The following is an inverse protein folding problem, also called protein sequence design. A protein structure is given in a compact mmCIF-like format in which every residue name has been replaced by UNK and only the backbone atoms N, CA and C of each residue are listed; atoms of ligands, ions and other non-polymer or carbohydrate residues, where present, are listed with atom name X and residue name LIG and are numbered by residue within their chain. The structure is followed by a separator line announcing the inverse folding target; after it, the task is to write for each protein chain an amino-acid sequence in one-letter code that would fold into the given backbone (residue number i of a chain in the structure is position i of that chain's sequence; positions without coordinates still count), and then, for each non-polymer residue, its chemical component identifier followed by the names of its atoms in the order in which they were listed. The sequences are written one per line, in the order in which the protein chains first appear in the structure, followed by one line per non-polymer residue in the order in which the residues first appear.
data_IF_341000037622
#
_entry.id   IF_341000037622
#
_cell.length_a   1.000
_cell.length_b   1.000
_cell.length_c   1.000
_cell.angle_alpha   90.00
_cell.angle_beta   90.00
_cell.angle_gamma   90.00
#
_symmetry.space_group_name_H-M   'P 1'
#
loop_
_entity.id
_entity.type
_entity.pdbx_description
1 polymer ?
#
# COMPACT_ATOMS: atom_id res chain seq x y z
N UNK A 1 -33.93 14.57 6.11
CA UNK A 1 -32.78 13.74 6.30
C UNK A 1 -32.29 13.85 7.77
N UNK A 2 -32.14 12.67 8.51
CA UNK A 2 -31.75 12.51 9.38
C UNK A 2 -30.74 11.42 9.64
N UNK A 3 -29.63 11.60 10.78
CA UNK A 3 -28.85 10.49 11.41
C UNK A 3 -29.42 9.33 12.24
N UNK A 4 -29.02 8.03 11.65
CA UNK A 4 -29.31 6.96 12.49
C UNK A 4 -27.45 6.74 13.09
N UNK A 5 -27.22 6.37 14.50
CA UNK A 5 -26.58 6.24 14.41
C UNK A 5 -26.14 4.49 15.08
N UNK A 6 -25.23 3.89 14.72
CA UNK A 6 -25.73 2.42 14.35
C UNK A 6 -24.93 1.78 15.47
N UNK A 7 -24.64 1.29 16.82
CA UNK A 7 -24.25 1.08 17.68
C UNK A 7 -24.12 -0.71 17.69
N UNK A 8 -25.23 -1.09 17.60
CA UNK A 8 -25.66 -2.38 17.93
C UNK A 8 -26.20 -3.46 16.53
N UNK A 9 -26.64 -2.41 15.29
CA UNK A 9 -27.27 -2.83 13.94
C UNK A 9 -26.21 -2.80 12.93
N UNK A 10 -24.67 -3.07 13.03
CA UNK A 10 -24.37 -3.15 11.91
C UNK A 10 -24.18 -3.89 10.53
N UNK A 11 -25.26 -4.69 10.54
CA UNK A 11 -25.39 -5.45 9.52
C UNK A 11 -26.35 -4.48 8.38
N UNK A 12 -27.34 -3.64 8.78
CA UNK A 12 -27.83 -2.40 7.64
C UNK A 12 -26.45 -1.75 7.03
N UNK A 13 -25.63 -1.37 8.19
CA UNK A 13 -24.44 -0.52 7.75
C UNK A 13 -23.83 -1.37 6.48
N UNK A 14 -23.07 -2.34 6.65
CA UNK A 14 -22.37 -3.55 5.50
C UNK A 14 -23.36 -3.79 4.41
N UNK A 15 -24.82 -3.58 4.48
CA UNK A 15 -25.39 -4.21 3.33
C UNK A 15 -25.41 -2.46 2.55
N UNK A 16 -25.78 -1.56 3.18
CA UNK A 16 -25.51 0.07 2.40
C UNK A 16 -23.88 0.02 1.47
N UNK A 17 -23.10 -0.73 2.62
CA UNK A 17 -21.54 -0.23 1.88
C UNK A 17 -21.42 -1.23 0.44
N UNK A 18 -21.78 -2.20 0.98
CA UNK A 18 -21.57 -3.25 -0.29
C UNK A 18 -22.25 -2.62 -1.62
N UNK A 19 -23.44 -2.25 -1.77
CA UNK A 19 -24.23 -1.53 -3.09
C UNK A 19 -23.28 -0.19 -3.42
N UNK A 20 -21.86 0.28 -2.82
CA UNK A 20 -21.83 1.49 -2.96
C UNK A 20 -20.31 1.04 -3.85
N UNK A 21 -20.72 1.61 -4.91
CA UNK A 21 -19.52 1.71 -5.81
C UNK A 21 -17.77 2.91 -5.27
N UNK A 22 -18.23 3.79 -4.43
CA UNK A 22 -17.16 4.56 -3.81
C UNK A 22 -16.49 3.55 -2.15
N UNK A 23 -17.19 2.57 -2.09
CA UNK A 23 -17.05 1.55 -0.75
C UNK A 23 -15.27 1.04 -0.64
N UNK A 24 -15.09 1.55 0.88
CA UNK A 24 -13.62 1.50 1.07
C UNK A 24 -13.62 0.65 2.90
N UNK A 25 -12.44 0.36 2.71
CA UNK A 25 -12.25 -0.83 3.97
C UNK A 25 -12.09 0.49 4.99
N UNK A 26 -12.12 1.69 4.73
CA UNK A 26 -11.46 2.46 5.75
C UNK A 26 -12.92 3.49 6.27
N UNK A 27 -13.57 3.08 5.56
CA UNK A 27 -14.91 3.50 6.12
C UNK A 27 -15.83 2.56 6.82
N UNK A 28 -14.87 1.06 6.93
CA UNK A 28 -15.93 -0.08 7.84
C UNK A 28 -16.09 0.60 9.33
N UNK A 29 -17.07 0.44 9.86
CA UNK A 29 -16.83 0.52 11.70
C UNK A 29 -15.79 -0.97 12.02
N UNK A 30 -14.82 -1.87 11.61
CA UNK A 30 -13.96 -2.51 12.02
C UNK A 30 -12.83 -2.01 11.96
N UNK A 31 -12.75 -0.93 11.25
CA UNK A 31 -11.44 -0.30 10.73
C UNK A 31 -11.51 1.22 11.80
N UNK A 32 -12.51 1.43 11.96
CA UNK A 32 -12.71 2.03 13.26
C UNK A 32 -11.94 1.84 14.61
N UNK A 33 -12.43 0.25 14.62
CA UNK A 33 -12.23 -0.40 16.12
C UNK A 33 -10.51 0.12 15.90
N UNK A 34 -9.92 -0.48 15.28
CA UNK A 34 -8.60 -0.25 15.22
C UNK A 34 -8.15 1.00 15.46
N UNK A 35 -8.64 1.97 15.30
CA UNK A 35 -8.04 3.74 15.60
C UNK A 35 -8.28 3.85 16.73
N UNK A 36 -9.67 3.11 17.29
CA UNK A 36 -9.65 3.49 19.18
C UNK A 36 -8.98 2.99 19.93
N UNK A 37 -7.81 2.03 19.58
CA UNK A 37 -7.05 1.82 20.78
C UNK A 37 -6.03 2.44 20.96
N UNK A 38 -6.11 4.09 20.62
CA UNK A 38 -5.24 5.26 20.70
C UNK A 38 -5.89 6.53 21.09
N UNK A 39 -5.84 7.53 20.47
CA UNK A 39 -6.19 9.01 20.94
C UNK A 39 -7.93 8.96 19.83
N UNK A 40 -8.22 8.35 19.33
CA UNK A 40 -9.24 8.25 18.73
C UNK A 40 -10.55 8.21 19.36
N UNK A 41 -11.63 8.52 19.51
CA UNK A 41 -12.77 7.85 19.47
C UNK A 41 -13.72 7.46 18.13
N UNK A 42 -14.67 7.13 17.97
CA UNK A 42 -15.88 6.81 16.53
C UNK A 42 -16.84 7.16 16.54
N UNK A 43 -17.81 7.57 15.79
CA UNK A 43 -19.35 7.39 15.54
C UNK A 43 -19.68 6.62 14.13
N UNK A 44 -20.75 5.25 14.31
CA UNK A 44 -20.44 4.66 12.99
C UNK A 44 -22.69 5.09 12.92
N UNK A 45 -22.56 5.58 11.66
CA UNK A 45 -23.65 6.86 11.15
C UNK A 45 -23.95 6.19 9.80
N UNK A 46 -25.57 5.98 9.54
CA UNK A 46 -26.09 5.86 8.51
C UNK A 46 -27.15 7.34 8.43
N UNK A 47 -27.34 8.11 7.30
CA UNK A 47 -27.75 9.48 6.62
C UNK A 47 -28.80 8.22 6.06
N UNK A 48 -29.94 8.80 6.60
CA UNK A 48 -30.99 8.57 6.16
C UNK A 48 -32.32 9.41 5.55
N UNK A 49 -32.28 8.95 4.26
CA UNK A 49 -34.09 9.94 4.00
C UNK A 49 -34.83 9.95 4.46
N UNK A 50 -36.14 11.11 4.06
CA UNK A 50 -37.11 11.01 4.85
C UNK A 50 -38.18 10.06 4.85
N UNK A 51 -38.00 8.93 3.18
CA UNK A 51 -38.68 7.40 2.94
C UNK A 51 -37.60 6.84 3.97
N UNK A 52 -37.27 6.99 5.13
CA UNK A 52 -36.24 6.26 5.75
C UNK A 52 -35.15 5.27 4.91
N UNK A 53 -34.98 5.45 3.89
CA UNK A 53 -33.68 4.69 3.00
C UNK A 53 -32.76 5.14 3.07
N UNK A 54 -31.33 4.47 3.69
CA UNK A 54 -29.86 4.85 3.69
C UNK A 54 -29.35 5.93 2.30
N UNK A 55 -28.97 6.61 2.62
CA UNK A 55 -28.26 7.63 1.28
C UNK A 55 -26.65 7.68 1.37
N UNK A 56 -26.32 7.36 2.61
CA UNK A 56 -24.83 7.87 2.99
C UNK A 56 -24.44 6.51 3.96
N UNK A 57 -23.23 6.36 4.11
CA UNK A 57 -22.47 6.05 5.24
C UNK A 57 -21.39 6.44 5.93
N UNK A 58 -21.09 6.78 7.00
CA UNK A 58 -20.40 7.68 7.79
C UNK A 58 -19.28 6.70 8.73
N UNK A 59 -18.21 6.10 8.65
CA UNK A 59 -17.30 5.95 10.18
C UNK A 59 -16.90 7.46 10.32
N UNK A 60 -16.71 7.99 11.13
CA UNK A 60 -16.03 8.94 11.89
C UNK A 60 -15.24 9.18 12.90
N UNK A 61 -14.18 9.19 13.05
CA UNK A 61 -13.54 9.47 13.69
C UNK A 61 -13.39 10.85 14.57
N UNK A 62 -13.00 10.93 16.07
CA UNK A 62 -13.05 12.19 16.56
C UNK A 62 -11.34 12.27 17.38
N UNK A 63 -11.23 13.19 17.21
CA UNK A 63 -10.24 13.64 17.69
C UNK A 63 -9.89 14.76 18.88
N UNK A 64 -9.82 14.88 20.05
CA UNK A 64 -9.98 15.73 21.20
C UNK A 64 -9.02 16.76 20.84
N UNK A 65 -9.21 18.14 21.02
CA UNK A 65 -8.10 19.08 20.81
C UNK A 65 -7.49 18.97 22.72
N UNK A 66 -6.29 19.52 22.92
CA UNK A 66 -5.69 19.99 24.32
C UNK A 66 -6.14 21.02 25.02
N UNK A 67 -6.68 20.43 26.29
CA UNK A 67 -7.24 21.84 27.15
C UNK A 67 -8.80 22.06 26.72
N UNK A 68 -9.47 21.51 25.62
CA UNK A 68 -10.66 22.29 25.58
C UNK A 68 -11.75 20.61 24.73
N UNK A 69 -13.01 21.43 24.91
CA UNK A 69 -13.84 19.97 24.54
C UNK A 69 -14.12 20.07 23.37
N UNK A 70 -13.10 19.94 22.14
CA UNK A 70 -14.04 20.26 20.92
C UNK A 70 -13.30 19.54 20.10
N UNK A 71 -13.90 18.87 19.32
CA UNK A 71 -13.07 17.54 18.17
C UNK A 71 -12.93 18.13 16.91
N UNK A 72 -11.83 17.55 16.46
CA UNK A 72 -11.81 17.33 14.68
C UNK A 72 -12.33 15.97 14.53
N UNK A 73 -13.33 15.87 13.41
CA UNK A 73 -13.48 15.23 13.06
C UNK A 73 -13.17 14.63 11.58
N UNK A 74 -12.96 13.29 11.66
CA UNK A 74 -12.19 12.62 10.00
C UNK A 74 -12.74 11.68 9.85
N UNK A 75 -13.43 11.33 8.56
CA UNK A 75 -13.98 10.05 7.61
C UNK A 75 -12.31 9.82 6.74
N UNK A 76 -11.96 8.61 7.20
CA UNK A 76 -11.17 8.69 6.32
C UNK A 76 -11.46 7.84 4.77
N UNK A 77 -11.26 8.28 3.77
CA UNK A 77 -11.46 7.96 2.64
C UNK A 77 -13.10 8.00 2.31
N UNK A 78 -13.67 8.73 3.72
CA UNK A 78 -15.22 8.84 3.54
C UNK A 78 -15.49 10.23 2.80
N UNK A 79 -17.01 10.95 2.65
CA UNK A 79 -18.27 9.59 3.27
C UNK A 79 -18.57 8.43 2.00
N UNK A 80 -19.20 7.45 2.57
CA UNK A 80 -19.69 6.21 1.07
C UNK A 80 -21.05 7.27 0.85
N UNK A 81 -20.84 7.83 -0.28
CA UNK A 81 -22.49 8.49 -0.77
C UNK A 81 -21.80 8.41 -2.41
N UNK A 82 -23.05 8.77 -3.02
CA UNK A 82 -23.28 9.61 -4.17
C UNK A 82 -22.75 10.79 -4.56
N UNK A 83 -21.53 11.15 -5.02
CA UNK A 83 -21.47 12.43 -5.26
C UNK A 83 -21.79 13.21 -6.32
N UNK A 84 -22.00 12.21 -7.36
CA UNK A 84 -22.45 13.31 -8.61
C UNK A 84 -24.33 13.45 -8.34
N UNK A 85 -24.65 13.21 -7.25
CA UNK A 85 -26.29 14.11 -6.76
C UNK A 85 -25.64 15.31 -6.27
N UNK A 86 -25.94 16.03 -6.59
CA UNK A 86 -25.26 17.80 -5.89
C UNK A 86 -26.27 18.09 -4.61
N UNK A 87 -27.67 17.85 -4.83
CA UNK A 87 -28.87 18.14 -3.68
C UNK A 87 -28.68 17.34 -2.86
N UNK A 88 -28.62 16.20 -2.93
CA UNK A 88 -28.70 14.93 -2.11
C UNK A 88 -27.38 15.18 -1.38
N UNK A 89 -26.22 15.55 -2.05
CA UNK A 89 -25.03 15.73 -0.86
C UNK A 89 -24.88 16.77 -0.03
N UNK A 90 -25.37 17.93 -0.47
CA UNK A 90 -25.52 19.32 0.15
C UNK A 90 -27.18 18.92 1.65
N UNK A 91 -27.70 18.17 1.51
CA UNK A 91 -29.14 17.63 2.11
C UNK A 91 -27.85 16.55 3.08
N UNK A 92 -27.21 15.62 2.77
CA UNK A 92 -26.52 14.90 3.74
C UNK A 92 -25.30 15.25 4.37
N UNK A 93 -24.42 16.30 3.54
CA UNK A 93 -23.62 17.05 4.77
C UNK A 93 -24.34 18.55 6.00
N UNK A 94 -25.63 18.93 5.41
CA UNK A 94 -26.25 19.65 6.38
C UNK A 94 -26.85 18.67 7.42
N UNK A 95 -27.43 17.31 7.21
CA UNK A 95 -27.80 16.31 8.58
C UNK A 95 -26.05 16.32 9.11
N UNK A 96 -25.20 16.11 8.64
CA UNK A 96 -23.96 15.50 9.53
C UNK A 96 -23.16 16.72 10.45
N UNK A 97 -22.87 17.95 9.53
CA UNK A 97 -22.83 19.24 10.42
C UNK A 97 -23.96 19.33 11.49
N UNK A 98 -25.05 19.05 11.73
CA UNK A 98 -26.26 19.40 12.62
C UNK A 98 -25.80 18.51 14.19
N UNK A 99 -25.36 17.25 13.36
CA UNK A 99 -24.79 16.20 14.06
C UNK A 99 -23.71 15.97 15.29
N UNK A 100 -22.70 16.19 14.44
CA UNK A 100 -21.18 16.84 14.47
C UNK A 100 -20.91 18.05 15.54
N UNK A 101 -22.10 18.71 15.27
CA UNK A 101 -21.85 20.43 15.93
C UNK A 101 -22.65 19.99 17.52
N UNK A 102 -23.32 18.93 17.59
CA UNK A 102 -24.00 18.49 19.25
C UNK A 102 -22.61 17.21 19.55
N UNK A 103 -22.03 16.66 18.73
CA UNK A 103 -20.90 15.87 19.29
C UNK A 103 -19.47 17.17 19.84
N UNK A 104 -19.87 18.44 19.53
CA UNK A 104 -18.58 19.47 19.89
C UNK A 104 -17.38 19.37 18.58
N UNK A 105 -17.56 18.83 17.47
CA UNK A 105 -17.09 19.20 16.52
C UNK A 105 -16.92 20.28 16.04
N UNK A 106 -15.32 21.13 15.61
CA UNK A 106 -14.96 22.37 15.26
C UNK A 106 -14.93 21.86 13.99
N UNK A 107 -14.39 21.06 13.07
CA UNK A 107 -14.92 21.15 11.75
C UNK A 107 -14.97 18.89 11.12
N UNK A 108 -15.08 18.81 10.06
CA UNK A 108 -14.98 17.33 9.78
C UNK A 108 -14.25 17.77 8.08
N UNK A 109 -13.23 16.88 8.26
CA UNK A 109 -11.99 16.69 7.27
C UNK A 109 -12.43 15.45 6.72
N UNK A 110 -12.59 15.29 5.70
CA UNK A 110 -12.97 14.13 4.21
C UNK A 110 -11.32 13.69 3.27
N UNK A 111 -11.24 12.82 2.75
CA UNK A 111 -10.70 12.76 1.58
C UNK A 111 -11.27 11.46 0.79
N UNK A 112 -12.20 11.49 0.29
CA UNK A 112 -13.06 10.49 -0.22
C UNK A 112 -12.65 9.73 -1.11
N UNK A 113 -12.57 8.13 -1.52
CA UNK A 113 -11.65 7.07 -2.23
C UNK A 113 -12.19 7.59 -3.90
N UNK A 114 -12.90 9.12 -4.60
CA UNK A 114 -13.06 9.54 -5.68
C UNK A 114 -11.66 9.38 -6.45
N UNK A 115 -11.82 8.81 -8.27
CA UNK A 115 -10.69 9.13 -8.53
C UNK A 115 -10.77 10.39 -9.27
N UNK A 116 -10.28 11.19 -9.46
CA UNK A 116 -9.73 12.90 -10.35
C UNK A 116 -9.60 12.29 -11.77
N UNK A 117 -8.56 12.56 -11.87
CA UNK A 117 -8.11 12.54 -13.48
C UNK A 117 -7.38 11.77 -13.66
N UNK A 118 -7.32 11.48 -14.76
CA UNK A 118 -6.47 9.91 -15.89
C UNK A 118 -4.86 10.02 -15.69
N UNK A 119 -3.98 9.54 -15.86
CA UNK A 119 -3.08 9.21 -15.67
C UNK A 119 -2.82 8.29 -16.49
N UNK A 120 -1.09 8.22 -16.85
CA UNK A 120 -0.44 7.31 -17.39
C UNK A 120 0.26 6.63 -15.94
N UNK A 121 0.43 5.27 -15.99
CA UNK A 121 1.42 4.82 -15.12
C UNK A 121 3.08 5.51 -15.42
N UNK A 122 3.01 6.17 -16.08
CA UNK A 122 4.29 6.89 -16.03
C UNK A 122 4.83 8.62 -15.42
N UNK A 123 3.54 8.49 -14.24
CA UNK A 123 2.79 10.29 -14.03
C UNK A 123 2.65 11.35 -14.57
N UNK A 124 2.64 11.22 -16.09
CA UNK A 124 1.71 11.82 -17.25
C UNK A 124 0.23 12.42 -16.96
N UNK A 125 -0.26 12.91 -16.88
CA UNK A 125 -1.96 13.49 -17.42
C UNK A 125 -2.43 13.09 -18.92
N UNK A 126 -2.96 12.21 -18.64
CA UNK A 126 -3.87 11.91 -20.27
C UNK A 126 -4.61 13.39 -20.59
N UNK A 127 -3.90 13.59 -21.83
CA UNK A 127 -4.67 14.30 -22.80
C UNK A 127 -5.73 14.09 -23.36
N UNK A 128 -7.29 14.89 -23.40
CA UNK A 128 -8.18 14.55 -23.24
C UNK A 128 -8.80 13.45 -22.43
N UNK A 129 -8.24 12.56 -21.16
CA UNK A 129 -8.54 11.73 -20.72
C UNK A 129 -9.99 12.21 -19.66
N UNK A 130 -10.58 11.27 -18.49
CA UNK A 130 -11.37 11.91 -17.84
C UNK A 130 -11.24 12.28 -16.81
N UNK A 131 -12.26 13.59 -16.83
CA UNK A 131 -11.94 14.49 -15.61
C UNK A 131 -13.23 14.85 -14.70
N UNK A 132 -12.85 14.23 -13.20
CA UNK A 132 -14.40 13.90 -12.65
C UNK A 132 -14.34 15.31 -11.91
N UNK A 133 -14.28 16.25 -12.56
CA UNK A 133 -13.98 17.74 -11.93
C UNK A 133 -15.43 18.14 -11.31
N UNK A 134 -16.46 17.44 -11.68
CA UNK A 134 -18.10 17.35 -11.05
C UNK A 134 -18.29 16.97 -9.11
N UNK A 135 -17.11 16.39 -8.78
CA UNK A 135 -17.43 15.95 -7.93
C UNK A 135 -16.81 17.12 -6.66
N UNK A 136 -15.68 17.57 -7.12
CA UNK A 136 -14.92 18.59 -6.54
C UNK A 136 -16.41 19.72 -6.50
N UNK A 137 -17.04 20.32 -7.61
CA UNK A 137 -17.33 21.46 -7.34
C UNK A 137 -19.03 20.76 -6.45
N UNK A 138 -19.23 19.62 -6.58
CA UNK A 138 -20.81 19.17 -5.59
C UNK A 138 -20.12 19.40 -3.81
N UNK A 139 -18.86 18.93 -3.57
CA UNK A 139 -18.21 18.92 -2.39
C UNK A 139 -18.08 20.62 -2.17
N UNK A 140 -17.42 21.23 -3.03
CA UNK A 140 -17.44 22.61 -2.28
C UNK A 140 -18.75 23.45 -2.06
N UNK A 141 -19.33 22.71 -2.94
CA UNK A 141 -21.37 23.44 -3.22
C UNK A 141 -22.10 22.73 -2.09
N UNK A 142 -21.45 21.83 -1.51
CA UNK A 142 -21.74 21.09 0.17
C UNK A 142 -21.13 22.01 1.23
N UNK A 143 -20.57 22.79 1.25
CA UNK A 143 -19.62 23.48 1.96
C UNK A 143 -18.48 23.49 2.86
N UNK A 144 -17.32 22.75 1.74
CA UNK A 144 -16.39 21.91 2.17
C UNK A 144 -15.22 23.38 1.78
N UNK A 145 -14.36 23.49 1.91
CA UNK A 145 -13.25 23.87 1.59
C UNK A 145 -11.95 23.01 1.38
N UNK A 146 -11.36 23.00 -0.21
CA UNK A 146 -10.25 22.03 -0.70
C UNK A 146 -9.22 22.69 0.50
N UNK A 147 -8.26 21.66 0.47
CA UNK A 147 -6.92 22.00 1.34
C UNK A 147 -5.91 21.77 0.37
N UNK A 148 -5.07 22.12 0.27
CA UNK A 148 -3.50 21.88 -0.96
C UNK A 148 -3.17 20.69 -0.41
N UNK A 149 -2.90 19.82 -1.26
CA UNK A 149 -2.55 18.93 -1.43
C UNK A 149 -1.18 18.67 -2.82
N UNK A 150 0.22 18.20 -2.20
CA UNK A 150 0.88 17.82 -3.27
C UNK A 150 0.76 16.55 -3.90
N UNK A 151 1.09 15.85 -4.97
CA UNK A 151 0.73 14.82 -5.19
C UNK A 151 1.83 14.04 -4.70
N UNK A 152 2.22 13.52 -3.33
CA UNK A 152 2.95 13.06 -2.56
C UNK A 152 2.48 13.00 -1.54
N UNK A 153 3.50 12.22 -0.10
CA UNK A 153 2.72 12.05 0.96
C UNK A 153 2.39 12.96 2.28
N UNK A 154 1.71 13.95 1.43
CA UNK A 154 1.75 15.21 2.58
C UNK A 154 0.43 15.43 3.50
N UNK A 155 -0.17 14.48 2.17
CA UNK A 155 -1.60 14.40 2.97
C UNK A 155 -1.87 13.53 4.16
N UNK A 156 -3.11 13.35 4.90
CA UNK A 156 -3.43 11.96 5.77
C UNK A 156 -3.27 10.68 5.09
N UNK A 157 -3.69 10.91 4.34
CA UNK A 157 -3.85 9.79 2.92
C UNK A 157 -3.07 9.79 1.66
N UNK A 158 -2.52 9.19 1.35
CA UNK A 158 -1.80 9.47 -0.21
C UNK A 158 -3.16 9.55 -0.95
N UNK A 159 -2.15 11.08 -1.63
CA UNK A 159 -3.09 11.32 -3.15
C UNK A 159 -3.50 10.27 -4.34
N UNK A 160 -1.81 10.28 -4.37
CA UNK A 160 -1.62 9.31 -5.41
C UNK A 160 -1.42 7.52 -5.23
N UNK A 161 -2.13 6.71 -5.69
CA UNK A 161 -2.32 5.68 -5.50
C UNK A 161 -1.48 5.05 -6.61
N UNK A 162 -1.36 3.25 -6.84
CA UNK A 162 -1.20 2.46 -8.30
C UNK A 162 -1.88 1.08 -7.61
N UNK A 163 -3.24 1.31 -8.70
CA UNK A 163 -3.98 0.08 -8.48
C UNK A 163 -3.97 -1.19 -9.96
N UNK A 164 -4.18 -2.02 -9.33
CA UNK A 164 -3.83 -3.57 -10.49
C UNK A 164 -5.05 -4.06 -10.46
N UNK A 165 -6.13 -4.32 -11.96
CA UNK A 165 -6.75 -5.00 -11.94
C UNK A 165 -6.76 -6.06 -11.79
N UNK A 166 -7.08 -7.45 -10.90
CA UNK A 166 -6.44 -8.49 -10.70
C UNK A 166 -7.63 -9.36 -12.18
N UNK A 167 -6.65 -9.91 -12.79
CA UNK A 167 -7.30 -11.01 -14.05
C UNK A 167 -6.54 -12.07 -14.33
N UNK A 168 -7.42 -13.40 -14.05
CA UNK A 168 -6.55 -14.67 -13.76
C UNK A 168 -7.16 -15.25 -15.42
N UNK A 169 -6.86 -15.34 -16.53
CA UNK A 169 -6.98 -16.19 -17.66
C UNK A 169 -7.45 -17.29 -17.49
N UNK A 170 -7.40 -18.20 -16.68
CA UNK A 170 -7.07 -19.52 -16.33
C UNK A 170 -5.47 -19.71 -16.59
N UNK A 171 -4.86 -19.36 -16.11
CA UNK A 171 -3.16 -19.17 -16.35
C UNK A 171 -2.59 -19.22 -14.93
N UNK A 172 -3.20 -18.25 -13.93
CA UNK A 172 -2.55 -17.42 -13.05
C UNK A 172 -2.28 -15.89 -13.17
N UNK A 173 -2.39 -15.31 -12.23
CA UNK A 173 -2.13 -13.67 -12.28
C UNK A 173 -0.69 -13.92 -13.04
N UNK A 174 0.23 -14.17 -12.50
CA UNK A 174 2.14 -13.81 -12.79
C UNK A 174 1.78 -14.08 -14.48
N UNK A 175 1.02 -14.60 -15.21
CA UNK A 175 1.15 -14.86 -16.32
C UNK A 175 0.46 -13.76 -17.03
N UNK A 176 0.03 -13.12 -16.62
CA UNK A 176 -0.55 -11.21 -17.28
C UNK A 176 0.40 -10.32 -17.04
N UNK A 177 1.95 -10.35 -15.86
CA UNK A 177 2.76 -9.79 -16.27
C UNK A 177 3.72 -9.82 -17.20
N UNK A 178 4.38 -8.82 -17.99
CA UNK A 178 5.57 -8.96 -18.89
C UNK A 178 6.92 -9.54 -18.09
N UNK A 179 6.90 -10.38 -19.64
CA UNK A 179 8.08 -10.98 -19.85
C UNK A 179 8.94 -11.02 -18.55
N UNK A 180 9.52 -9.75 -18.78
CA UNK A 180 10.88 -9.70 -17.47
C UNK A 180 10.57 -9.72 -16.12
N UNK A 181 9.59 -9.55 -15.71
CA UNK A 181 8.72 -9.35 -14.55
C UNK A 181 8.37 -11.19 -13.60
N UNK A 182 7.92 -12.04 -14.77
CA UNK A 182 7.65 -12.88 -14.90
C UNK A 182 8.84 -13.86 -14.44
N UNK A 183 9.55 -13.49 -15.45
CA UNK A 183 11.07 -14.51 -15.44
C UNK A 183 11.33 -14.40 -13.85
N UNK A 184 11.53 -12.91 -13.40
CA UNK A 184 11.95 -12.89 -12.26
C UNK A 184 11.32 -13.72 -11.28
N UNK A 185 10.24 -13.36 -11.01
CA UNK A 185 9.20 -14.41 -9.89
C UNK A 185 9.43 -16.06 -10.39
N UNK A 186 9.15 -16.50 -11.67
CA UNK A 186 9.95 -17.79 -11.20
C UNK A 186 10.95 -17.72 -11.09
N UNK A 187 12.38 -17.06 -11.03
CA UNK A 187 13.60 -17.37 -11.15
C UNK A 187 13.77 -17.26 -9.20
N UNK A 188 13.23 -16.70 -8.72
CA UNK A 188 12.76 -16.16 -7.25
C UNK A 188 12.73 -17.27 -6.37
N UNK A 189 11.37 -18.52 -7.35
CA UNK A 189 10.86 -19.29 -6.50
C UNK A 189 12.11 -20.74 -7.32
N UNK A 190 12.59 -20.80 -8.19
CA UNK A 190 13.67 -21.36 -8.49
C UNK A 190 15.12 -21.56 -7.18
N UNK A 191 15.48 -20.16 -6.92
CA UNK A 191 16.54 -19.87 -5.96
C UNK A 191 16.05 -20.18 -4.47
N UNK A 192 14.92 -20.45 -4.27
CA UNK A 192 14.43 -20.74 -2.72
C UNK A 192 13.76 -20.15 -2.58
N UNK A 193 13.13 -19.18 -2.78
CA UNK A 193 12.14 -18.48 -2.08
C UNK A 193 10.79 -19.06 -1.83
N UNK A 194 10.15 -19.31 -1.06
CA UNK A 194 9.06 -19.89 -0.61
C UNK A 194 8.11 -18.98 0.32
N UNK A 195 6.96 -18.70 -0.30
CA UNK A 195 5.73 -17.28 0.43
C UNK A 195 4.67 -18.38 1.36
N UNK A 196 4.37 -17.62 2.12
CA UNK A 196 3.58 -18.57 3.44
C UNK A 196 3.23 -17.57 4.10
N UNK A 197 1.80 -17.66 4.59
CA UNK A 197 0.40 -16.84 5.88
C UNK A 197 1.65 -17.05 6.99
N UNK A 198 1.94 -15.84 7.23
CA UNK A 198 1.95 -15.48 8.80
C UNK A 198 0.76 -15.75 9.87
N UNK A 199 1.46 -15.91 10.71
CA UNK A 199 0.20 -15.31 12.17
C UNK A 199 1.02 -14.68 13.40
N UNK A 200 -0.07 -14.29 14.11
CA UNK A 200 0.52 -13.26 15.10
C UNK A 200 1.98 -13.64 16.18
N UNK A 201 2.05 -14.95 15.92
CA UNK A 201 3.47 -15.35 16.52
C UNK A 201 4.25 -14.19 15.51
N UNK A 202 4.33 -14.29 14.08
CA UNK A 202 5.38 -14.11 13.53
C UNK A 202 5.67 -12.10 13.72
N UNK A 203 4.74 -12.01 14.42
CA UNK A 203 4.62 -10.24 14.55
C UNK A 203 6.60 -9.98 14.57
N UNK A 204 7.49 -10.69 15.72
CA UNK A 204 8.55 -10.16 16.07
C UNK A 204 9.53 -10.33 14.77
N UNK A 205 9.03 -10.98 13.73
CA UNK A 205 10.21 -11.46 12.52
C UNK A 205 9.78 -10.25 11.83
N UNK A 206 8.28 -9.69 11.73
CA UNK A 206 7.43 -8.87 10.51
C UNK A 206 8.13 -7.19 11.15
N UNK A 207 8.74 -6.97 12.68
CA UNK A 207 8.87 -5.78 13.82
C UNK A 207 10.45 -5.62 12.88
N UNK A 208 11.34 -6.64 13.10
CA UNK A 208 12.39 -6.53 12.82
C UNK A 208 12.82 -5.77 11.17
N UNK A 209 11.77 -6.50 10.26
CA UNK A 209 11.84 -6.63 8.63
C UNK A 209 11.67 -4.64 8.52
N UNK A 210 10.83 -3.99 9.14
CA UNK A 210 9.61 -3.14 9.59
C UNK A 210 10.75 -1.82 9.94
N UNK A 211 11.79 -2.61 10.53
CA UNK A 211 12.94 -1.16 11.50
C UNK A 211 14.08 -1.15 10.42
N UNK A 212 14.09 -2.37 9.80
CA UNK A 212 15.14 -2.37 8.67
C UNK A 212 14.61 -1.61 7.44
N UNK A 213 13.65 -1.59 6.83
CA UNK A 213 12.82 -0.85 5.92
C UNK A 213 12.17 0.60 6.26
N UNK A 214 12.45 1.18 7.48
CA UNK A 214 12.06 2.07 7.60
C UNK A 214 13.29 3.39 7.74
N UNK A 215 14.37 2.30 8.50
CA UNK A 215 15.67 2.82 8.41
C UNK A 215 16.56 3.41 6.89
N UNK A 216 16.35 2.51 5.96
CA UNK A 216 16.73 2.59 4.61
C UNK A 216 16.06 3.55 4.17
N UNK A 217 14.75 3.41 4.30
CA UNK A 217 13.77 4.31 3.50
C UNK A 217 13.56 5.78 3.90
N UNK A 218 13.84 5.77 5.65
CA UNK A 218 14.07 7.16 6.30
C UNK A 218 12.48 7.76 6.60
N UNK A 219 11.82 5.97 6.80
CA UNK A 219 10.12 6.82 7.22
C UNK A 219 10.25 6.52 8.55
N UNK A 220 8.96 7.07 9.51
CA UNK A 220 8.83 6.27 10.66
C UNK A 220 7.49 5.04 10.95
N UNK A 221 8.48 4.31 10.66
CA UNK A 221 8.13 2.77 10.85
C UNK A 221 6.27 2.98 12.23
N UNK A 222 5.24 2.26 11.36
CA UNK A 222 4.31 1.90 12.50
C UNK A 222 5.03 1.05 13.79
N UNK A 223 4.35 1.26 14.94
CA UNK A 223 4.70 0.45 15.93
C UNK A 223 4.32 -0.65 16.00
N UNK A 224 4.74 -1.91 16.45
CA UNK A 224 4.37 -3.31 16.61
C UNK A 224 2.96 -3.45 16.94
N UNK A 225 3.12 -2.58 18.02
CA UNK A 225 1.48 -2.26 19.11
C UNK A 225 0.27 -2.04 18.28
N UNK A 226 0.61 -0.99 17.21
CA UNK A 226 -0.45 -0.88 16.25
C UNK A 226 -0.87 -2.03 15.25
N UNK A 227 0.24 -2.46 14.73
CA UNK A 227 0.17 -3.56 13.59
C UNK A 227 -0.26 -4.76 14.90
N UNK A 228 -0.19 -5.10 15.92
CA UNK A 228 -0.66 -5.83 16.19
C UNK A 228 -2.37 -6.01 16.61
N UNK A 229 -2.60 -4.73 17.03
CA UNK A 229 -3.69 -4.32 17.03
C UNK A 229 -4.79 -4.40 15.87
N UNK A 230 -3.89 -4.10 15.09
CA UNK A 230 -4.55 -3.98 13.68
C UNK A 230 -4.86 -5.37 13.00
N UNK A 231 -3.84 -5.98 12.99
CA UNK A 231 -4.12 -8.03 13.19
C UNK A 231 -5.44 -8.67 14.17
N UNK A 232 -5.17 -8.04 14.81
CA UNK A 232 -6.34 -8.47 16.44
C UNK A 232 -7.79 -7.78 16.07
N UNK A 233 -8.05 -7.28 15.57
CA UNK A 233 -9.48 -6.82 15.07
C UNK A 233 -9.81 -6.80 13.96
N UNK A 234 -8.77 -7.31 12.68
CA UNK A 234 -9.36 -7.49 11.55
C UNK A 234 -9.21 -8.94 10.85
N UNK A 235 -8.24 -9.38 11.30
CA UNK A 235 -7.44 -10.87 11.24
C UNK A 235 -9.09 -12.11 11.43
N UNK A 236 -9.46 -11.78 12.54
CA UNK A 236 -10.81 -12.75 12.74
C UNK A 236 -12.08 -12.47 12.21
N UNK A 237 -12.13 -11.31 11.17
CA UNK A 237 -13.22 -11.19 10.59
C UNK A 237 -12.73 -10.95 9.01
N UNK A 238 -11.31 -12.13 8.48
CA UNK A 238 -11.15 -12.17 7.26
C UNK A 238 -10.28 -10.72 6.79
N UNK A 239 -10.37 -10.33 7.65
CA UNK A 239 -10.13 -8.59 7.11
C UNK A 239 -8.56 -8.28 6.72
N UNK A 240 -7.49 -8.82 7.14
CA UNK A 240 -6.31 -8.65 7.26
C UNK A 240 -5.32 -9.96 7.71
N UNK A 241 -4.57 -10.26 6.59
CA UNK A 241 -3.58 -11.09 6.28
C UNK A 241 -1.97 -10.56 6.52
N UNK A 242 -1.64 -11.46 7.10
CA UNK A 242 0.28 -10.85 7.17
C UNK A 242 0.80 -12.24 6.07
N UNK A 243 1.65 -11.84 5.67
CA UNK A 243 2.63 -12.93 4.70
C UNK A 243 3.98 -12.59 4.53
N UNK A 244 4.71 -13.24 4.58
CA UNK A 244 6.15 -13.48 4.61
C UNK A 244 6.67 -14.28 3.25
N UNK A 245 7.79 -13.83 2.58
CA UNK A 245 8.63 -14.69 1.69
C UNK A 245 10.19 -15.15 2.58
N UNK A 246 10.18 -16.48 2.64
CA UNK A 246 11.07 -16.70 3.29
C UNK A 246 12.31 -17.59 2.28
N UNK A 247 13.39 -17.62 2.22
CA UNK A 247 14.45 -18.09 1.46
C UNK A 247 15.31 -19.25 1.74
N UNK A 248 14.96 -20.53 1.31
CA UNK A 248 15.34 -21.92 1.45
C UNK A 248 16.78 -22.05 0.92
N UNK A 249 17.78 -21.90 1.92
CA UNK A 249 19.10 -21.79 1.26
C UNK A 249 19.69 -23.29 1.15
N UNK A 250 19.02 -24.36 1.11
CA UNK A 250 19.77 -25.86 0.35
C UNK A 250 19.14 -25.53 -1.07
N UNK A 251 17.99 -25.07 -0.96
CA UNK A 251 17.20 -25.07 -2.90
C UNK A 251 18.30 -24.12 -3.28
N UNK A 252 18.56 -22.83 -2.36
CA UNK A 252 19.21 -21.93 -3.33
C UNK A 252 21.09 -22.31 -3.75
N UNK A 253 21.22 -23.49 -2.62
CA UNK A 253 22.55 -24.35 -2.62
C UNK A 253 22.72 -24.97 -3.60
N UNK A 254 21.61 -25.93 -3.98
CA UNK A 254 21.47 -27.08 -5.00
C UNK A 254 21.31 -26.29 -6.52
N UNK A 255 20.33 -25.09 -6.36
CA UNK A 255 20.17 -24.10 -7.82
C UNK A 255 21.72 -23.77 -8.40
N UNK A 256 22.34 -23.10 -7.46
CA UNK A 256 24.11 -22.33 -7.42
C UNK A 256 24.58 -23.99 -8.08
N UNK A 257 25.10 -24.95 -7.42
CA UNK A 257 25.73 -25.56 -7.78
C UNK A 257 25.39 -26.16 -8.98
N UNK A 258 24.16 -26.33 -9.88
CA UNK A 258 23.69 -26.68 -10.95
C UNK A 258 23.84 -25.70 -11.91
N UNK A 259 23.82 -24.51 -11.41
CA UNK A 259 24.40 -23.53 -12.35
C UNK A 259 26.17 -23.54 -12.58
N UNK A 260 26.98 -23.65 -11.84
CA UNK A 260 28.28 -23.96 -11.39
C UNK A 260 28.31 -25.28 -12.63
N UNK A 261 28.16 -26.30 -12.39
CA UNK A 261 28.14 -27.44 -12.99
C UNK A 261 28.08 -27.58 -14.01
N UNK A 262 26.50 -26.65 -14.73
CA UNK A 262 26.51 -26.44 -16.70
C UNK A 262 27.33 -25.66 -16.97
N UNK A 263 27.72 -24.31 -16.17
CA UNK A 263 28.87 -23.53 -16.73
C UNK A 263 30.16 -23.69 -17.39
N UNK A 264 30.36 -25.02 -15.87
CA UNK A 264 31.80 -26.14 -16.56
C UNK A 264 31.97 -26.87 -17.29
N UNK A 265 30.86 -27.13 -17.75
CA UNK A 265 30.43 -28.22 -18.92
C UNK A 265 30.77 -27.64 -20.34
N UNK A 266 30.04 -26.54 -20.42
CA UNK A 266 30.18 -25.86 -21.43
C UNK A 266 31.32 -25.27 -21.42
N UNK A 267 32.21 -24.69 -20.71
CA UNK A 267 33.39 -24.11 -20.90
C UNK A 267 34.24 -25.45 -21.05
N UNK A 268 34.45 -26.59 -20.51
CA UNK A 268 35.17 -27.71 -21.39
C UNK A 268 34.87 -27.90 -22.66
N UNK A 269 33.31 -28.15 -23.14
CA UNK A 269 33.33 -28.12 -24.28
C UNK A 269 33.96 -27.14 -25.33
N UNK A 270 33.15 -25.64 -25.08
CA UNK A 270 34.35 -24.88 -26.40
C UNK A 270 35.37 -24.74 -26.04
N UNK A 271 36.09 -25.03 -24.93
CA UNK A 271 37.74 -25.15 -24.88
C UNK A 271 38.31 -26.53 -25.46
N UNK A 272 37.46 -27.36 -25.63
CA UNK A 272 37.73 -28.54 -26.69
C UNK A 272 37.44 -28.19 -28.33
N UNK A 273 36.58 -27.63 -28.35
CA UNK A 273 36.20 -27.31 -29.66
C UNK A 273 37.05 -26.02 -30.23
N UNK A 274 37.85 -24.98 -29.41
CA UNK A 274 38.58 -24.02 -29.86
C UNK A 274 39.60 -25.14 -30.53
N UNK A 275 40.22 -26.34 -30.28
CA UNK A 275 41.36 -26.97 -30.46
C UNK A 275 41.30 -27.50 -31.83
N UNK A 276 40.20 -28.04 -32.35
CA UNK A 276 40.02 -27.96 -33.91
C UNK A 276 39.32 -26.92 -34.57
N UNK A 277 39.33 -25.89 -34.43
CA UNK A 277 38.93 -24.87 -34.87
C UNK A 277 40.34 -24.00 -35.90
N UNK A 278 39.43 -23.72 -37.68
CA UNK A 278 40.24 -23.37 -37.94
C UNK A 278 39.94 -22.05 -38.83
N UNK A 279 38.43 -21.73 -38.75
CA UNK A 279 37.68 -20.31 -39.04
C UNK A 279 38.35 -19.24 -37.91
N UNK A 280 39.14 -18.10 -38.34
CA UNK A 280 39.26 -17.08 -37.92
C UNK A 280 38.25 -16.09 -36.64
N UNK A 281 37.27 -16.36 -37.57
CA UNK A 281 35.93 -15.67 -36.72
C UNK A 281 35.03 -16.26 -35.68
N UNK A 282 35.13 -18.02 -36.23
CA UNK A 282 34.29 -18.78 -35.32
C UNK A 282 35.46 -18.65 -33.90
N UNK A 283 36.98 -18.97 -34.28
CA UNK A 283 37.64 -18.90 -32.94
C UNK A 283 37.47 -17.76 -32.14
N UNK A 284 37.38 -16.19 -32.50
CA UNK A 284 37.32 -15.11 -31.69
C UNK A 284 36.10 -15.13 -31.22
N UNK A 285 34.85 -15.86 -31.62
CA UNK A 285 33.45 -15.88 -31.18
C UNK A 285 33.61 -16.89 -30.13
N UNK A 286 33.85 -18.13 -30.02
CA UNK A 286 34.49 -18.91 -28.94
C UNK A 286 34.93 -18.36 -27.94
N UNK A 287 36.39 -17.52 -28.29
CA UNK A 287 36.95 -17.35 -26.78
C UNK A 287 36.63 -16.33 -26.59
N UNK A 288 35.84 -15.34 -26.62
CA UNK A 288 34.64 -14.67 -25.99
C UNK A 288 33.44 -15.32 -25.40
N UNK A 289 32.58 -16.16 -25.91
CA UNK A 289 32.00 -17.05 -25.00
C UNK A 289 32.87 -17.67 -23.94
N UNK A 290 34.23 -18.12 -24.07
CA UNK A 290 34.91 -18.57 -22.87
C UNK A 290 35.32 -17.84 -21.77
N UNK A 291 35.51 -16.43 -22.38
CA UNK A 291 35.86 -15.77 -21.02
C UNK A 291 34.60 -15.35 -20.27
N UNK A 292 33.04 -14.92 -20.88
CA UNK A 292 32.36 -14.84 -20.42
C UNK A 292 31.80 -16.04 -19.69
N UNK A 293 32.00 -17.54 -19.89
CA UNK A 293 32.31 -18.44 -18.79
C UNK A 293 32.94 -18.54 -17.88
N UNK A 294 34.19 -18.05 -18.15
CA UNK A 294 35.44 -18.00 -16.82
C UNK A 294 34.71 -17.07 -15.79
N UNK A 295 34.07 -15.71 -16.32
CA UNK A 295 33.37 -14.66 -15.19
C UNK A 295 31.92 -15.21 -14.65
N UNK A 296 31.42 -16.13 -14.87
CA UNK A 296 30.08 -16.76 -14.79
C UNK A 296 30.61 -17.63 -13.34
N UNK A 297 31.62 -18.29 -13.73
CA UNK A 297 32.13 -19.49 -13.07
C UNK A 297 32.54 -18.81 -11.35
N UNK A 298 33.33 -17.80 -11.59
CA UNK A 298 33.77 -17.27 -10.69
C UNK A 298 32.79 -16.64 -9.62
N UNK A 299 31.82 -15.98 -9.95
CA UNK A 299 30.71 -15.79 -9.85
C UNK A 299 29.74 -16.57 -8.78
N UNK A 300 29.67 -17.71 -9.70
CA UNK A 300 28.94 -19.02 -8.94
C UNK A 300 29.52 -19.82 -8.09
N UNK A 301 31.04 -19.50 -7.74
CA UNK A 301 31.54 -20.11 -6.28
C UNK A 301 31.65 -19.37 -5.58
N UNK A 302 31.54 -18.00 -6.13
CA UNK A 302 31.40 -17.28 -4.84
C UNK A 302 29.88 -17.11 -4.59
N UNK A 303 29.13 -16.84 -5.56
CA UNK A 303 27.86 -17.20 -4.88
C UNK A 303 27.22 -18.44 -4.05
N UNK A 304 28.21 -19.42 -4.12
CA UNK A 304 28.19 -20.86 -3.68
C UNK A 304 28.47 -20.53 -1.93
N UNK A 305 29.67 -20.30 -1.78
CA UNK A 305 30.30 -20.23 -0.82
C UNK A 305 29.47 -18.74 0.36
N UNK A 306 28.68 -17.56 -0.25
CA UNK A 306 28.11 -16.91 0.19
C UNK A 306 27.13 -17.66 1.11
N UNK A 307 26.20 -18.28 0.33
CA UNK A 307 24.95 -19.81 0.31
C UNK A 307 25.27 -20.49 1.40
N UNK A 308 26.60 -21.24 1.48
CA UNK A 308 26.61 -21.84 2.09
C UNK A 308 26.97 -21.29 3.45
N UNK A 309 27.66 -20.43 3.85
CA UNK A 309 27.77 -19.25 5.22
C UNK A 309 26.11 -18.84 5.60
N UNK A 310 25.29 -18.37 4.70
CA UNK A 310 24.34 -18.69 4.97
C UNK A 310 23.07 -19.28 5.84
N UNK A 311 23.55 -21.03 4.75
CA UNK A 311 23.06 -22.15 5.49
C UNK A 311 23.11 -22.34 7.18
N UNK A 312 24.76 -21.81 7.07
CA UNK A 312 25.23 -22.41 8.58
C UNK A 312 24.55 -21.88 9.47
N UNK A 313 24.09 -20.02 9.17
CA UNK A 313 23.71 -18.91 10.43
C UNK A 313 22.64 -19.35 10.26
N UNK A 314 21.41 -19.47 9.04
CA UNK A 314 20.20 -19.69 9.15
C UNK A 314 19.67 -21.15 8.96
N UNK A 315 19.86 -22.54 9.29
CA UNK A 315 19.76 -23.69 9.13
C UNK A 315 17.80 -23.87 8.01
N UNK A 316 17.02 -23.51 8.81
CA UNK A 316 15.69 -23.16 9.20
C UNK A 316 15.11 -22.20 7.44
N UNK A 317 16.05 -21.49 7.07
CA UNK A 317 15.87 -20.45 6.27
C UNK A 317 16.09 -19.13 6.71
N UNK A 318 16.20 -18.31 5.61
CA UNK A 318 15.53 -16.59 6.75
C UNK A 318 14.06 -15.80 5.77
N UNK A 319 13.74 -15.05 7.01
CA UNK A 319 12.58 -14.19 6.20
C UNK A 319 13.07 -13.06 5.86
N UNK A 320 12.75 -12.89 4.86
CA UNK A 320 13.50 -11.29 3.93
C UNK A 320 12.68 -10.83 3.12
N UNK A 321 10.92 -11.18 3.39
CA UNK A 321 10.08 -9.87 2.97
C UNK A 321 8.85 -10.35 3.55
N UNK A 322 8.26 -9.35 4.11
CA UNK A 322 7.02 -9.54 4.50
C UNK A 322 6.01 -8.13 4.27
N UNK A 323 4.84 -8.46 4.68
CA UNK A 323 3.96 -7.70 4.45
C UNK A 323 2.36 -7.66 4.91
N UNK A 324 1.48 -6.34 5.74
CA UNK A 324 0.57 -6.92 5.59
C UNK A 324 -0.42 -6.14 4.61
N UNK A 325 -1.51 -7.19 3.95
CA UNK A 325 -2.60 -7.00 3.55
C UNK A 325 -3.94 -7.15 3.98
N UNK A 326 -5.07 -5.57 3.46
CA UNK A 326 -6.19 -5.80 4.30
C UNK A 326 -6.87 -5.85 2.82
N UNK A 327 -7.86 -6.63 3.50
CA UNK A 327 -9.07 -7.17 2.13
C UNK A 327 -10.73 -6.17 2.61
N UNK A 328 -10.99 -5.92 1.40
CA UNK A 328 -12.72 -5.50 1.68
C UNK A 328 -13.22 -6.22 0.72
N UNK A 329 -14.32 -6.96 0.66
CA UNK A 329 -14.88 -7.14 -0.37
C UNK A 329 -13.72 -8.14 -1.78
N UNK A 330 -14.26 -7.12 -2.89
CA UNK A 330 -13.34 -7.30 -3.73
C UNK A 330 -12.21 -6.18 -4.22
N UNK A 331 -11.24 -5.64 -3.21
CA UNK A 331 -10.59 -4.58 -3.40
C UNK A 331 -9.60 -5.40 -2.12
N UNK A 332 -8.17 -5.34 -2.22
CA UNK A 332 -6.92 -5.70 -1.11
C UNK A 332 -6.27 -4.36 -1.37
N UNK A 333 -5.60 -3.85 -0.50
CA UNK A 333 -4.81 -2.61 0.00
C UNK A 333 -3.79 -3.02 0.99
N UNK A 334 -2.25 -2.87 -0.20
CA UNK A 334 -1.14 -3.27 0.43
C UNK A 334 -0.81 -2.74 1.24
N UNK A 335 -0.64 -2.29 2.29
CA UNK A 335 -0.69 -1.03 3.40
C UNK A 335 0.77 -0.82 3.84
N UNK A 336 1.04 -2.03 3.93
CA UNK A 336 2.93 -2.09 4.94
C UNK A 336 3.19 -3.73 3.97
N UNK A 337 4.58 -2.97 3.51
CA UNK A 337 5.64 -3.72 3.29
C UNK A 337 6.82 -3.72 3.91
N UNK A 338 7.46 -4.65 4.11
CA UNK A 338 8.89 -4.46 4.26
C UNK A 338 9.70 -5.67 4.31
N UNK A 339 11.18 -5.86 3.59
CA UNK A 339 11.71 -6.22 3.17
C UNK A 339 13.63 -5.73 3.49
N UNK A 340 14.79 -7.32 3.66
CA UNK A 340 15.79 -6.49 3.54
C UNK A 340 16.23 -6.40 2.16
N UNK A 341 17.50 -5.58 2.19
CA UNK A 341 17.77 -5.51 1.23
C UNK A 341 19.35 -6.51 0.91
N UNK A 342 19.86 -6.74 -0.09
CA UNK A 342 21.02 -7.94 0.01
C UNK A 342 20.68 -8.83 -0.31
N UNK A 343 19.21 -9.40 -0.61
CA UNK A 343 19.02 -10.37 -0.52
C UNK A 343 19.21 -11.44 -1.77
N UNK A 344 20.69 -11.04 -2.20
CA UNK A 344 21.78 -11.53 -3.06
C UNK A 344 20.77 -11.49 -4.89
N UNK A 345 19.75 -10.19 -4.78
CA UNK A 345 19.38 -10.56 -6.19
C UNK A 345 18.09 -10.92 -6.36
N UNK A 346 17.36 -12.26 -5.20
CA UNK A 346 16.40 -13.25 -5.26
C UNK A 346 15.12 -12.73 -5.68
N UNK A 347 14.95 -11.28 -5.79
CA UNK A 347 13.43 -10.37 -6.22
C UNK A 347 12.29 -11.21 -5.06
N UNK A 348 12.57 -11.59 -3.69
CA UNK A 348 11.95 -12.43 -2.47
C UNK A 348 10.71 -11.29 -2.55
N UNK A 349 10.54 -9.98 -3.01
CA UNK A 349 9.81 -8.97 -2.05
C UNK A 349 8.87 -9.08 -3.65
N UNK A 350 8.72 -9.37 -4.83
CA UNK A 350 8.17 -9.53 -5.88
C UNK A 350 7.58 -11.01 -6.27
N UNK A 351 7.85 -11.91 -5.46
CA UNK A 351 8.03 -13.39 -5.48
C UNK A 351 6.63 -13.27 -4.72
N UNK A 352 7.20 -12.73 -3.13
CA UNK A 352 5.80 -12.57 -2.66
C UNK A 352 4.23 -11.98 -2.56
N UNK A 353 4.84 -10.53 -3.44
CA UNK A 353 3.00 -10.26 -3.57
C UNK A 353 3.01 -10.49 -5.34
N UNK A 354 3.40 -11.14 -6.30
CA UNK A 354 2.68 -12.07 -6.68
C UNK A 354 2.06 -13.60 -6.28
N UNK A 355 2.72 -13.83 -5.26
CA UNK A 355 1.77 -14.86 -4.86
C UNK A 355 0.55 -14.60 -4.24
N UNK A 356 0.98 -13.33 -3.05
CA UNK A 356 -0.29 -12.65 -2.24
C UNK A 356 -1.16 -12.40 -3.39
N UNK A 357 -1.41 -11.55 -4.30
CA UNK A 357 -2.18 -11.08 -5.64
C UNK A 357 -2.85 -12.51 -5.83
N UNK A 358 -2.25 -13.95 -6.40
CA UNK A 358 -2.93 -15.02 -6.59
C UNK A 358 -3.80 -15.64 -5.58
N UNK A 359 -2.88 -15.89 -4.31
CA UNK A 359 -3.72 -16.45 -3.21
C UNK A 359 -4.98 -15.69 -3.11
N UNK A 360 -4.76 -14.39 -3.15
CA UNK A 360 -6.26 -12.77 -2.70
C UNK A 360 -7.22 -13.47 -3.68
N UNK A 361 -7.05 -13.75 -4.99
CA UNK A 361 -7.92 -14.12 -5.89
C UNK A 361 -8.50 -14.93 -6.09
N UNK A 362 -7.85 -16.55 -5.45
CA UNK A 362 -8.25 -17.72 -5.26
C UNK A 362 -9.34 -18.01 -4.49
N UNK A 363 -8.48 -17.10 -2.85
CA UNK A 363 -9.12 -17.79 -1.50
C UNK A 363 -10.17 -16.37 -1.36
N UNK A 364 -10.33 -15.28 -1.73
CA UNK A 364 -10.98 -14.22 -1.18
C UNK A 364 -11.67 -13.84 -2.55
N UNK A 365 -11.38 -13.73 -3.80
CA UNK A 365 -12.44 -13.45 -4.91
C UNK A 365 -11.71 -11.85 -5.06
N UNK A 366 -10.94 -11.73 -4.29
CA UNK A 366 -10.01 -10.06 -5.15
C UNK A 366 -10.02 -9.80 -6.26
N UNK A 367 -10.41 -8.64 -6.80
CA UNK A 367 -10.56 -8.57 -8.06
C UNK A 367 -9.53 -7.02 -8.34
N UNK A 368 -9.54 -6.42 -7.55
CA UNK A 368 -8.57 -4.87 -7.31
C UNK A 368 -7.65 -5.11 -6.16
N UNK A 369 -6.08 -4.88 -6.26
CA UNK A 369 -4.69 -4.90 -5.75
C UNK A 369 -4.53 -3.21 -5.68
N UNK A 370 -4.95 -2.45 -4.40
CA UNK A 370 -3.97 -1.73 -4.39
C UNK A 370 -3.06 -1.40 -3.75
N UNK A 371 -1.68 -1.37 -4.82
CA UNK A 371 -0.50 -0.96 -4.01
C UNK A 371 -0.22 0.12 -3.02
N UNK A 372 -1.22 1.35 -2.94
CA UNK A 372 -1.03 1.96 -2.43
C UNK A 372 -0.10 3.28 -2.20
N UNK A 373 -0.13 3.75 -1.57
CA UNK A 373 0.52 5.82 -1.86
C UNK A 373 1.71 5.79 -2.61
N UNK A 374 1.89 6.45 -3.83
CA UNK A 374 2.86 6.65 -4.82
C UNK A 374 3.16 8.43 -4.69
N UNK A 375 4.46 8.81 -5.20
CA UNK A 375 4.63 9.98 -5.32
C UNK A 375 5.17 10.37 -6.75
N UNK A 376 4.89 11.48 -7.22
CA UNK A 376 5.37 12.04 -8.38
C UNK A 376 6.75 12.45 -8.12
N UNK A 377 7.56 12.70 -6.83
CA UNK A 377 8.86 12.78 -6.74
C UNK A 377 9.23 11.56 -7.19
N UNK A 378 9.91 11.25 -8.25
CA UNK A 378 10.91 10.49 -8.94
C UNK A 378 12.38 10.34 -8.12
N UNK A 379 12.84 11.35 -7.73
CA UNK A 379 14.31 11.26 -7.03
C UNK A 379 14.19 10.90 -4.99
N UNK A 380 13.14 10.80 -5.01
CA UNK A 380 13.35 10.33 -3.29
C UNK A 380 12.34 9.35 -3.16
N UNK A 381 11.30 9.33 -4.46
CA UNK A 381 10.60 7.57 -4.11
C UNK A 381 10.88 6.63 -5.77
N UNK A 382 11.38 6.97 -6.37
CA UNK A 382 11.65 6.32 -7.59
C UNK A 382 12.02 4.92 -7.11
N UNK A 383 12.58 4.26 -6.33
CA UNK A 383 12.70 2.66 -5.54
C UNK A 383 11.46 2.22 -6.07
N UNK A 384 10.52 2.77 -4.77
CA UNK A 384 8.94 2.03 -4.54
C UNK A 384 8.09 2.70 -5.42
N UNK A 385 8.33 3.72 -6.14
CA UNK A 385 7.38 3.92 -7.59
C UNK A 385 7.74 2.78 -8.78
N UNK A 386 9.11 2.43 -9.18
CA UNK A 386 9.51 2.04 -9.73
C UNK A 386 9.61 -0.04 -10.33
N UNK A 387 9.26 -0.46 -8.32
CA UNK A 387 8.91 -1.57 -7.71
C UNK A 387 7.12 -1.82 -8.40
N UNK A 388 6.51 -0.89 -7.86
CA UNK A 388 4.46 -0.65 -8.32
C UNK A 388 4.49 -0.90 -9.66
N UNK A 389 5.49 -0.06 -10.74
CA UNK A 389 5.22 0.58 -11.74
C UNK A 389 5.58 -0.98 -12.32
N UNK A 390 6.18 -1.82 -12.13
CA UNK A 390 7.07 -3.11 -12.75
C UNK A 390 5.56 -4.27 -12.82
N UNK A 391 4.53 -4.12 -12.24
CA UNK A 391 3.14 -4.84 -12.25
C UNK A 391 2.51 -3.89 -13.16
N UNK A 392 2.54 -3.08 -13.96
CA UNK A 392 1.88 -2.73 -15.02
C UNK A 392 0.51 -2.04 -14.74
N UNK A 393 0.67 -1.45 -13.26
CA UNK A 393 -0.31 -0.91 -12.68
C UNK A 393 -1.14 0.46 -13.21
N UNK A 394 -2.78 0.71 -12.99
CA UNK A 394 -2.99 1.95 -13.06
C UNK A 394 -2.83 3.29 -11.94
N UNK A 395 -1.93 4.51 -12.70
CA UNK A 395 -1.81 5.26 -11.84
C UNK A 395 -3.36 6.15 -11.52
N UNK A 396 -3.58 6.00 -10.18
CA UNK A 396 -5.16 6.68 -9.52
C UNK A 396 -4.76 8.05 -9.04
N UNK A 397 -5.09 8.88 -9.58
CA UNK A 397 -5.35 10.02 -8.41
C UNK A 397 -6.53 10.32 -7.47
N UNK A 398 -6.25 10.52 -6.34
CA UNK A 398 -8.03 10.83 -5.69
C UNK A 398 -7.81 12.13 -5.81
N UNK A 399 -9.71 12.47 -4.91
CA UNK A 399 -10.10 14.16 -5.26
C UNK A 399 -8.66 14.76 -4.46
N UNK A 400 -8.49 14.22 -3.39
CA UNK A 400 -7.98 15.01 -2.50
C UNK A 400 -8.53 15.10 -0.86
N UNK A 401 -8.25 16.57 0.05
CA UNK A 401 -8.71 16.64 1.36
C UNK A 401 -9.97 17.57 0.96
N UNK A 402 -10.56 17.52 2.12
CA UNK A 402 -11.91 19.00 2.19
C UNK A 402 -12.14 18.45 3.73
N UNK A 403 -12.20 19.92 4.08
CA UNK A 403 -12.24 20.42 5.62
C UNK A 403 -13.98 21.18 5.55
N UNK A 404 -14.87 20.59 6.22
CA UNK A 404 -15.90 21.59 6.23
C UNK A 404 -15.71 22.24 7.72
N UNK A 405 -16.03 23.40 8.23
CA UNK A 405 -15.90 24.25 9.14
C UNK A 405 -17.76 24.33 9.77
N UNK A 406 -17.47 23.53 10.73
CA UNK A 406 -18.48 23.41 11.83
C UNK A 406 -18.74 24.62 13.05
N UNK A 407 -17.39 25.47 13.33
CA UNK A 407 -17.52 26.03 14.45
C UNK A 407 -16.68 27.00 13.87
N UNK A 408 -17.13 28.10 13.36
CA UNK A 408 -15.92 28.85 12.29
C UNK A 408 -15.17 29.67 13.37
N UNK A 409 -14.96 30.05 14.36
CA UNK A 409 -13.32 30.46 15.05
C UNK A 409 -12.64 29.09 15.70
N UNK A 410 -13.28 28.28 15.80
CA UNK A 410 -12.41 26.57 16.32
C UNK A 410 -11.86 26.78 15.02
N UNK A 411 -12.06 26.41 14.01
CA UNK A 411 -11.82 26.05 12.91
C UNK A 411 -10.65 26.90 12.21
N UNK A 412 -10.58 28.36 11.83
CA UNK A 412 -9.62 29.03 12.11
C UNK A 412 -8.68 28.84 13.04
N UNK A 413 -9.00 29.01 14.19
CA UNK A 413 -7.74 29.24 15.61
C UNK A 413 -7.03 28.16 14.98
N UNK A 414 -7.45 26.46 14.79
CA UNK A 414 -6.50 25.13 14.77
C UNK A 414 -5.71 25.43 13.02
N UNK A 415 -6.78 25.96 12.09
CA UNK A 415 -5.70 25.81 10.64
C UNK A 415 -4.66 27.09 10.54
N UNK A 416 -5.20 28.06 11.43
CA UNK A 416 -4.28 29.26 10.74
C UNK A 416 -3.49 30.01 12.18
N UNK A 417 -4.08 30.03 13.19
CA UNK A 417 -3.45 30.18 14.65
C UNK A 417 -2.41 29.29 15.22
N UNK A 418 -3.06 27.89 15.34
CA UNK A 418 -2.22 27.73 15.88
C UNK A 418 -0.99 26.98 15.21
N UNK A 419 -0.64 26.28 14.03
CA UNK A 419 0.68 26.51 12.71
C UNK A 419 1.87 27.95 13.19
N UNK A 420 0.79 28.72 13.00
CA UNK A 420 1.84 30.04 13.43
C UNK A 420 2.28 30.12 14.52
N UNK A 421 2.00 29.47 16.00
CA UNK A 421 2.27 29.40 17.30
C UNK A 421 3.12 28.84 17.51
N UNK A 422 3.18 27.42 17.02
CA UNK A 422 4.31 26.33 16.39
C UNK A 422 5.46 26.86 16.40
N UNK A 423 5.22 27.44 14.87
CA UNK A 423 6.25 27.86 14.35
C UNK A 423 6.99 28.91 15.24
N UNK A 424 6.16 29.60 15.59
CA UNK A 424 7.05 30.70 16.44
C UNK A 424 7.37 29.92 17.49
N UNK A 425 6.89 29.54 18.43
CA UNK A 425 8.14 28.59 19.36
C UNK A 425 9.15 27.79 18.55
N UNK A 426 9.16 27.38 17.61
CA UNK A 426 9.68 26.25 16.96
C UNK A 426 10.98 27.66 16.87
N UNK A 427 10.93 28.98 16.14
CA UNK A 427 11.80 29.91 15.72
C UNK A 427 12.43 30.67 17.13
N UNK A 428 11.50 30.52 18.14
CA UNK A 428 12.17 31.02 19.65
C UNK A 428 13.16 30.15 20.02
N UNK A 429 13.12 28.77 20.46
CA UNK A 429 13.88 27.27 20.56
C UNK A 429 15.37 27.63 20.09
N UNK A 430 15.29 27.94 18.48
CA UNK A 430 16.15 27.63 17.70
C UNK A 430 17.09 29.13 18.07
N UNK A 431 16.37 30.26 18.35
CA UNK A 431 17.53 31.00 18.70
C UNK A 431 18.00 31.27 20.19
N UNK A 432 17.51 30.51 20.73
CA UNK A 432 17.81 30.20 22.61
C UNK A 432 18.98 29.57 22.47
N UNK A 433 19.57 28.72 21.40
CA UNK A 433 20.31 27.46 21.17
C UNK A 433 21.42 27.91 20.47
N UNK A 434 21.71 29.02 20.10
CA UNK A 434 22.42 30.21 19.30
C UNK A 434 22.96 31.26 20.01
#
# INVERSE_FOLDING_TARGET
MYIKEMSNALEEYHAFMETQANRTVFQTPEWGEVKTDGSWTRDVLLVMADNHEPVAAAMILYRKLPGVNKYLAYAPRGIVTDYTNAEQLKSVFAALKVYLKAKNAFGLKIDPELQWREWTNKFEMVEGGFNNEEYRKNILAAGFVERPMDLGFDGIQPRLTMILPLKDEGKGIVETFNKKERYKVNVAKKQGVVCYKGTLEDMPIYDELNKITAERDQYVARSIEYLTTMYQHLHPKGMVDLYFAKVDYNVQLAFATNRLETAQKEYDKLTGQLETLNNPKRIENVQKQIESLKVNIAKYEKEIERVKGDLEQYPEGKVVSGAFVVTYLDKAYYLYGANITGDGGLNANKALVSWIMQTLYDEKGIRSFDFFGVSEDQEHHGGINGFKQSFDPELVEYIGEFDMPISKFWFEMFHTWAPKAVSLKNKILVRRKK
#
